data_IF_505796828023
#
_entry.id   IF_505796828023
#
_cell.length_a   1.000
_cell.length_b   1.000
_cell.length_c   1.000
_cell.angle_alpha   90.00
_cell.angle_beta   90.00
_cell.angle_gamma   90.00
#
_symmetry.space_group_name_H-M   'P 1'
#
loop_
_entity.id
_entity.type
_entity.pdbx_description
1 polymer ?
#
# COMPACT_ATOMS: atom_id res chain seq x y z
N UNK A 1 -1.75 1.21 12.75
CA UNK A 1 -0.07 1.70 13.09
C UNK A 1 0.30 1.59 12.08
N UNK A 2 1.35 2.67 11.73
CA UNK A 2 2.55 2.88 10.64
C UNK A 2 3.32 1.94 10.17
N UNK A 3 3.40 1.34 9.24
CA UNK A 3 4.41 0.39 8.70
C UNK A 3 5.31 0.88 7.33
N UNK A 4 6.22 0.01 7.44
CA UNK A 4 7.36 0.64 6.02
C UNK A 4 6.22 -0.35 5.02
N UNK A 5 6.27 0.01 3.45
CA UNK A 5 6.17 -0.51 2.26
C UNK A 5 7.68 -1.15 1.98
N UNK A 6 7.41 -2.67 2.00
CA UNK A 6 8.53 -3.46 1.62
C UNK A 6 8.51 -3.72 0.31
N UNK A 7 7.10 -4.10 -0.82
CA UNK A 7 6.88 -4.19 -1.68
C UNK A 7 5.68 -4.05 -2.77
N UNK A 8 5.35 -4.74 -3.52
CA UNK A 8 3.84 -4.30 -4.35
C UNK A 8 3.66 -5.68 -5.22
N UNK A 9 2.58 -5.95 -5.17
CA UNK A 9 2.62 -6.91 -6.30
C UNK A 9 0.37 -5.99 -6.58
N UNK A 10 0.52 -6.98 -7.88
CA UNK A 10 -0.77 -7.15 -8.19
C UNK A 10 -2.04 -8.07 -7.75
N UNK A 11 -2.93 -7.44 -7.26
CA UNK A 11 -3.49 -8.85 -6.96
C UNK A 11 -4.86 -9.65 -8.33
N UNK A 12 -5.71 -10.17 -8.54
CA UNK A 12 -6.22 -11.21 -9.15
C UNK A 12 -7.37 -9.68 -10.17
N UNK A 13 -7.77 -8.97 -9.85
CA UNK A 13 -8.23 -7.17 -10.02
C UNK A 13 -7.51 -6.61 -11.14
N UNK A 14 -6.00 -6.82 -11.35
CA UNK A 14 -5.84 -5.82 -11.78
C UNK A 14 -4.91 -4.68 -10.59
N UNK A 15 -5.08 -4.81 -9.30
CA UNK A 15 -5.40 -3.73 -8.42
C UNK A 15 -3.85 -3.63 -7.76
N UNK A 16 -3.16 -2.52 -7.48
CA UNK A 16 -1.96 -2.87 -6.89
C UNK A 16 -2.08 -2.73 -5.35
N UNK A 17 -1.49 -3.28 -4.53
CA UNK A 17 -1.36 -3.82 -3.60
C UNK A 17 -0.16 -3.45 -3.11
N UNK A 18 -0.10 -2.50 -2.00
CA UNK A 18 1.49 -2.17 -0.65
C UNK A 18 1.19 -3.70 -0.25
N UNK A 19 2.69 -4.26 0.03
CA UNK A 19 2.88 -4.94 1.16
C UNK A 19 3.68 -4.55 2.14
N UNK A 20 2.87 -4.69 3.32
CA UNK A 20 3.97 -3.62 4.40
C UNK A 20 4.76 -4.61 5.24
N UNK A 21 5.80 -3.90 6.13
CA UNK A 21 6.85 -5.08 6.71
C UNK A 21 5.85 -5.53 8.29
N UNK A 22 4.65 -5.63 8.43
CA UNK A 22 3.79 -5.96 9.16
C UNK A 22 3.70 -7.49 8.81
N UNK A 23 3.55 -7.66 7.54
CA UNK A 23 2.68 -8.99 6.66
C UNK A 23 1.69 -8.73 6.15
N UNK A 24 0.96 -7.38 6.12
CA UNK A 24 -0.55 -7.20 5.66
C UNK A 24 -0.37 -6.34 4.39
N UNK A 25 -1.27 -6.74 3.35
CA UNK A 25 -0.81 -5.82 2.18
C UNK A 25 -1.93 -4.80 2.33
N UNK A 26 -1.78 -3.20 1.30
CA UNK A 26 -2.97 -2.26 1.72
C UNK A 26 -3.22 -2.12 0.08
N UNK A 27 -4.59 -1.96 -0.19
CA UNK A 27 -4.58 -1.60 -1.28
C UNK A 27 -4.53 -0.01 -1.62
N UNK A 28 -3.62 -0.05 -2.48
CA UNK A 28 -3.21 1.57 -3.21
C UNK A 28 -3.47 1.77 -4.53
N UNK A 29 -4.84 1.45 -4.81
CA UNK A 29 -5.25 1.73 -5.94
C UNK A 29 -5.70 3.06 -6.11
N UNK A 30 -5.94 3.43 -7.54
CA UNK A 30 -5.94 4.64 -8.03
C UNK A 30 -8.09 4.36 -8.93
N UNK A 31 -9.05 4.29 -8.47
CA UNK A 31 -10.02 4.03 -8.59
C UNK A 31 -10.33 5.22 -7.85
N UNK A 32 -11.48 6.30 -8.12
CA UNK A 32 -11.78 7.47 -7.99
C UNK A 32 -12.82 6.81 -7.31
N UNK A 33 -13.80 7.71 -5.57
CA UNK A 33 -13.13 9.21 -5.42
C UNK A 33 -12.27 8.77 -4.49
N UNK A 34 -11.94 8.12 -3.52
CA UNK A 34 -11.50 8.57 -1.86
C UNK A 34 -9.68 8.55 -1.63
N UNK A 35 -8.53 8.09 -2.25
CA UNK A 35 -7.23 8.37 -2.39
C UNK A 35 -6.52 9.16 -3.48
N UNK A 36 -6.10 9.84 -3.95
CA UNK A 36 -5.02 9.69 -5.27
C UNK A 36 -3.84 9.06 -4.72
N UNK A 37 -3.60 8.37 -5.11
CA UNK A 37 -2.00 7.49 -4.88
C UNK A 37 -1.13 7.34 -6.51
N UNK A 38 -1.04 8.45 -7.38
CA UNK A 38 -0.39 8.25 -8.44
C UNK A 38 1.09 7.96 -8.50
N UNK A 39 1.33 7.51 -7.70
CA UNK A 39 3.31 7.44 -7.52
C UNK A 39 2.73 5.54 -7.50
N UNK A 40 1.36 5.06 -7.53
CA UNK A 40 1.70 3.77 -8.09
C UNK A 40 1.31 3.45 -9.58
N UNK A 41 1.32 4.55 -9.86
CA UNK A 41 0.83 4.46 -11.57
C UNK A 41 1.97 3.74 -11.96
N UNK A 42 3.04 4.46 -11.92
CA UNK A 42 4.65 4.11 -12.23
C UNK A 42 5.50 3.13 -11.50
N UNK A 43 6.35 2.53 -11.98
CA UNK A 43 7.26 1.24 -11.13
C UNK A 43 8.19 2.28 -10.40
N UNK A 44 8.75 3.48 -10.94
CA UNK A 44 9.28 4.46 -10.09
C UNK A 44 8.83 5.12 -9.55
N UNK A 45 7.45 5.30 -9.15
CA UNK A 45 6.60 5.75 -8.00
C UNK A 45 6.65 4.88 -7.01
N UNK A 46 6.80 3.49 -7.11
CA UNK A 46 6.47 2.51 -6.27
C UNK A 46 8.10 2.26 -5.80
N UNK A 47 8.95 2.23 -6.37
CA UNK A 47 10.29 2.08 -6.05
C UNK A 47 10.69 3.47 -4.73
N UNK A 48 10.56 4.40 -5.28
CA UNK A 48 10.36 5.89 -4.49
C UNK A 48 9.66 5.74 -3.08
N UNK A 49 8.47 4.89 -3.09
CA UNK A 49 7.80 4.44 -2.23
C UNK A 49 7.86 3.62 -1.19
N UNK A 50 9.35 2.73 -1.61
CA UNK A 50 10.10 1.61 -0.70
C UNK A 50 10.21 1.85 0.80
N UNK A 51 10.10 1.67 1.46
CA UNK A 51 10.35 1.94 3.04
C UNK A 51 9.64 2.96 3.44
N UNK A 52 8.67 3.93 2.84
CA UNK A 52 7.62 4.84 3.37
C UNK A 52 6.76 4.44 4.25
N UNK A 53 6.39 4.97 5.10
CA UNK A 53 5.64 4.48 6.50
C UNK A 53 3.93 4.42 5.77
N UNK A 54 3.37 3.72 5.85
CA UNK A 54 1.77 3.57 5.30
C UNK A 54 1.44 2.94 6.84
N UNK A 55 0.24 4.05 6.61
CA UNK A 55 -0.95 3.27 8.16
C UNK A 55 -1.75 2.21 8.09
N UNK A 56 -1.40 1.04 8.72
CA UNK A 56 -1.63 -0.18 8.49
C UNK A 56 -3.07 -0.42 8.86
N UNK A 57 -4.44 -0.22 8.23
CA UNK A 57 -5.65 -0.42 9.24
C UNK A 57 -6.16 -1.47 9.89
N UNK A 58 -5.33 -2.77 9.24
CA UNK A 58 -5.48 -4.34 9.99
C UNK A 58 -4.76 -4.55 11.28
N UNK A 59 -3.39 -3.93 11.07
CA UNK A 59 -2.90 -3.81 12.16
C UNK A 59 -3.29 -2.72 13.55
N UNK A 60 -4.45 -1.53 12.80
CA UNK A 60 -4.82 -0.75 14.15
C UNK A 60 -5.85 -1.31 14.42
N UNK A 61 -6.75 -2.45 13.68
CA UNK A 61 -7.84 -2.97 14.47
C UNK A 61 -7.88 -4.52 14.78
N UNK A 62 -6.48 -4.59 14.99
CA UNK A 62 -5.88 -6.01 15.89
C UNK A 62 -5.38 -5.22 17.13
N UNK A 63 -5.57 -4.10 17.46
CA UNK A 63 -5.08 -3.93 18.76
C UNK A 63 -6.22 -3.45 19.69
N UNK A 64 -7.65 -3.59 19.61
CA UNK A 64 -8.38 -3.59 20.55
C UNK A 64 -8.85 -5.59 21.12
#
# INVERSE_FOLDING_TARGET
MQQAIIDFHLDEENDWVADLACGHGQHVRHNPPWQNRPWVITEQGRKEKLGVMLECKKCEEETE
#
